data_IF_438554113607
#
_entry.id   IF_438554113607
#
_cell.length_a   1.000
_cell.length_b   1.000
_cell.length_c   1.000
_cell.angle_alpha   90.00
_cell.angle_beta   90.00
_cell.angle_gamma   90.00
#
_symmetry.space_group_name_H-M   'P 1'
#
loop_
_entity.id
_entity.type
_entity.pdbx_description
1 polymer ?
#
# COMPACT_ATOMS: atom_id res chain seq x y z
N UNK A 1 15.00 -37.62 -24.62
CA UNK A 1 16.63 -37.62 -23.60
C UNK A 1 16.15 -36.10 -22.92
N UNK A 2 15.70 -35.56 -21.91
CA UNK A 2 15.88 -34.41 -21.29
C UNK A 2 16.90 -34.58 -20.07
N UNK A 3 17.96 -34.38 -20.28
CA UNK A 3 19.00 -34.45 -18.93
C UNK A 3 18.34 -33.96 -17.49
N UNK A 4 18.44 -34.81 -16.93
CA UNK A 4 17.64 -34.48 -15.35
C UNK A 4 18.66 -33.54 -14.71
N UNK A 5 19.61 -32.46 -14.78
CA UNK A 5 20.36 -31.91 -14.78
C UNK A 5 20.26 -31.69 -13.15
N UNK A 6 20.68 -32.35 -12.38
CA UNK A 6 20.47 -32.86 -10.72
C UNK A 6 21.69 -31.35 -10.32
N UNK A 7 21.29 -29.97 -10.49
CA UNK A 7 21.93 -28.90 -10.23
C UNK A 7 22.37 -28.84 -8.43
N UNK A 8 23.77 -29.03 -8.85
CA UNK A 8 23.86 -28.68 -7.61
C UNK A 8 24.30 -27.07 -6.69
N UNK A 9 24.42 -27.54 -5.45
CA UNK A 9 24.04 -26.52 -4.69
C UNK A 9 24.78 -25.23 -4.99
N UNK A 10 26.15 -25.20 -5.00
CA UNK A 10 27.27 -24.51 -6.04
C UNK A 10 26.67 -23.89 -7.74
N UNK A 11 26.44 -24.85 -8.25
CA UNK A 11 26.07 -24.55 -9.89
C UNK A 11 24.49 -23.63 -9.67
N UNK A 12 24.00 -23.94 -8.46
CA UNK A 12 22.52 -23.10 -8.26
C UNK A 12 23.05 -21.41 -7.75
N UNK A 13 23.79 -21.23 -6.99
CA UNK A 13 24.83 -20.41 -6.49
C UNK A 13 25.30 -19.33 -7.34
N UNK A 14 25.44 -20.19 -8.30
CA UNK A 14 26.77 -19.10 -9.36
C UNK A 14 25.66 -18.78 -10.16
N UNK A 15 24.30 -19.49 -10.95
CA UNK A 15 23.37 -18.83 -11.27
C UNK A 15 22.63 -17.53 -10.97
N UNK A 16 22.26 -17.32 -9.49
CA UNK A 16 22.31 -16.37 -8.43
C UNK A 16 23.24 -15.13 -8.32
N UNK A 17 24.64 -15.31 -8.74
CA UNK A 17 25.81 -14.72 -8.58
C UNK A 17 25.56 -14.46 -6.89
N UNK A 18 25.69 -15.35 -6.28
CA UNK A 18 25.87 -15.82 -4.83
C UNK A 18 26.90 -16.83 -4.39
N UNK A 19 27.56 -16.89 -5.38
CA UNK A 19 29.13 -18.14 -5.04
C UNK A 19 29.58 -17.69 -3.96
N UNK A 20 29.59 -16.44 -3.42
CA UNK A 20 30.19 -16.20 -2.21
C UNK A 20 30.03 -16.86 -0.83
N UNK A 21 28.25 -17.15 -1.02
CA UNK A 21 28.08 -17.51 0.13
C UNK A 21 28.26 -19.25 0.22
N UNK A 22 28.67 -19.72 -0.93
CA UNK A 22 28.78 -20.88 -0.81
C UNK A 22 29.87 -21.63 0.27
N UNK A 23 30.48 -21.73 0.64
CA UNK A 23 31.28 -21.59 2.39
C UNK A 23 30.53 -21.90 3.31
N UNK A 24 30.01 -20.55 3.38
CA UNK A 24 29.16 -20.41 4.38
C UNK A 24 27.97 -21.52 4.77
N UNK A 25 27.47 -21.88 3.67
CA UNK A 25 26.51 -23.65 3.24
C UNK A 25 26.96 -24.30 3.74
N UNK A 26 28.35 -24.76 3.16
CA UNK A 26 29.56 -25.60 3.38
C UNK A 26 29.94 -26.00 5.02
N UNK A 27 30.26 -24.45 5.94
CA UNK A 27 30.47 -24.61 7.16
C UNK A 27 29.17 -24.74 8.03
N UNK A 28 27.95 -24.99 7.37
CA UNK A 28 26.73 -24.93 7.97
C UNK A 28 26.07 -26.53 8.11
N UNK A 29 27.22 -27.30 7.39
CA UNK A 29 26.82 -29.06 7.20
C UNK A 29 26.33 -28.82 5.73
N UNK A 30 25.90 -28.12 5.00
CA UNK A 30 24.94 -27.98 4.09
C UNK A 30 26.33 -28.79 2.50
N UNK A 31 25.63 -29.95 2.01
CA UNK A 31 26.49 -30.46 0.71
C UNK A 31 25.52 -29.87 -0.52
N UNK A 32 26.42 -29.89 -1.46
CA UNK A 32 26.36 -29.79 -2.91
C UNK A 32 24.85 -30.24 -3.27
N UNK A 33 24.65 -31.74 -2.75
CA UNK A 33 23.34 -32.73 -3.07
C UNK A 33 21.99 -32.09 -1.67
N UNK A 34 22.53 -31.09 -0.94
CA UNK A 34 21.29 -30.94 -0.28
C UNK A 34 20.24 -29.80 -0.95
N UNK A 35 20.74 -29.23 -2.16
CA UNK A 35 19.70 -28.60 -2.32
C UNK A 35 18.08 -28.70 -2.71
N UNK A 36 17.93 -29.91 -3.02
CA UNK A 36 16.66 -30.65 -2.88
C UNK A 36 15.84 -30.39 -1.48
N UNK A 37 16.73 -31.04 -0.45
CA UNK A 37 16.17 -30.35 0.86
C UNK A 37 16.07 -29.31 1.49
N UNK A 38 16.73 -28.21 0.72
CA UNK A 38 17.01 -26.96 1.19
C UNK A 38 14.98 -26.50 0.10
N UNK A 39 14.47 -26.79 -0.90
CA UNK A 39 14.01 -26.65 -1.89
C UNK A 39 12.65 -26.79 -1.04
N UNK A 40 12.47 -28.24 0.16
CA UNK A 40 11.30 -28.34 1.39
C UNK A 40 11.61 -27.50 2.25
N UNK A 41 12.24 -26.89 2.69
CA UNK A 41 12.20 -25.67 3.88
C UNK A 41 10.70 -24.99 3.78
N UNK A 42 10.10 -24.99 4.87
CA UNK A 42 9.02 -23.63 4.88
C UNK A 42 9.07 -22.25 4.45
N UNK A 43 8.78 -21.28 4.49
CA UNK A 43 9.46 -19.65 4.12
C UNK A 43 10.00 -19.44 5.42
N UNK A 44 9.63 -19.53 6.75
CA UNK A 44 9.81 -18.85 7.96
C UNK A 44 11.75 -20.28 8.13
N UNK A 45 11.40 -21.83 7.97
CA UNK A 45 12.77 -22.48 8.61
C UNK A 45 13.89 -21.86 7.14
N UNK A 46 13.98 -21.69 5.92
CA UNK A 46 14.31 -20.73 4.89
C UNK A 46 14.57 -19.65 5.39
N UNK A 47 14.26 -18.67 6.40
CA UNK A 47 14.30 -17.49 6.50
C UNK A 47 15.35 -17.76 7.94
N UNK A 48 15.46 -18.25 8.68
CA UNK A 48 15.87 -18.73 9.73
C UNK A 48 17.38 -19.55 9.39
N UNK A 49 17.38 -20.12 8.58
CA UNK A 49 18.84 -20.89 7.78
C UNK A 49 19.84 -19.71 7.06
N UNK A 50 18.57 -19.11 6.19
CA UNK A 50 19.92 -17.86 5.50
C UNK A 50 20.32 -16.88 6.45
N UNK A 51 19.65 -16.55 7.31
CA UNK A 51 19.96 -15.59 9.04
C UNK A 51 21.09 -16.16 9.64
N UNK A 52 21.41 -17.62 9.79
CA UNK A 52 22.58 -18.35 10.32
C UNK A 52 23.30 -17.83 9.34
N UNK A 53 23.44 -17.93 8.24
CA UNK A 53 24.69 -17.92 6.83
C UNK A 53 24.92 -16.54 6.95
N UNK A 54 24.16 -15.49 7.81
CA UNK A 54 24.62 -14.54 8.01
C UNK A 54 23.98 -13.45 6.18
N UNK A 55 23.65 -13.79 5.14
CA UNK A 55 23.23 -13.68 3.92
C UNK A 55 22.59 -12.39 4.05
N UNK A 56 22.92 -11.34 3.19
CA UNK A 56 22.46 -10.01 3.21
C UNK A 56 21.13 -9.91 2.99
N UNK A 57 19.88 -8.92 3.18
CA UNK A 57 18.43 -9.51 3.05
C UNK A 57 18.51 -9.77 1.92
N UNK A 58 18.76 -8.27 0.70
CA UNK A 58 18.58 -8.46 -0.26
C UNK A 58 19.17 -9.79 -1.07
N UNK A 59 20.18 -10.67 -0.85
CA UNK A 59 20.68 -11.72 -0.89
C UNK A 59 19.62 -12.82 -0.87
N UNK A 60 19.29 -12.89 0.66
CA UNK A 60 18.13 -13.87 1.09
C UNK A 60 16.75 -13.56 -0.01
N UNK A 61 17.00 -12.69 -0.37
CA UNK A 61 15.46 -12.18 -0.39
C UNK A 61 15.49 -12.93 -2.40
N UNK A 62 16.57 -12.52 -2.94
CA UNK A 62 17.05 -13.18 -4.61
C UNK A 62 17.10 -14.93 -4.48
N UNK A 63 17.49 -15.43 -3.22
CA UNK A 63 17.47 -16.92 -2.93
C UNK A 63 16.58 -17.13 -2.36
N UNK A 64 15.68 -16.70 -1.67
CA UNK A 64 14.01 -17.43 -1.62
C UNK A 64 12.90 -17.48 -2.90
N UNK A 65 13.24 -15.81 -3.92
CA UNK A 65 12.73 -16.35 -4.87
C UNK A 65 13.04 -17.34 -5.99
N UNK A 66 14.32 -17.84 -6.30
CA UNK A 66 14.73 -18.80 -6.52
C UNK A 66 14.08 -19.99 -6.20
N UNK A 67 14.75 -20.48 -4.72
CA UNK A 67 13.81 -21.40 -4.63
C UNK A 67 12.82 -21.82 -5.29
N UNK A 68 12.24 -21.10 -4.85
CA UNK A 68 10.58 -20.74 -5.05
C UNK A 68 9.72 -21.55 -6.13
N UNK A 69 10.53 -20.55 -7.27
CA UNK A 69 10.65 -20.91 -9.00
C UNK A 69 10.94 -22.66 -8.73
N UNK A 70 11.97 -22.99 -8.82
CA UNK A 70 12.51 -24.13 -8.40
C UNK A 70 11.52 -25.28 -7.87
N UNK A 71 10.59 -25.45 -6.95
CA UNK A 71 9.86 -25.91 -6.36
C UNK A 71 8.96 -25.88 -7.19
N UNK A 72 8.11 -24.80 -7.55
CA UNK A 72 7.15 -24.62 -8.80
C UNK A 72 7.23 -25.99 -10.14
N UNK A 73 8.69 -26.21 -10.18
CA UNK A 73 9.01 -26.65 -11.38
C UNK A 73 8.76 -27.73 -10.90
N UNK A 74 8.87 -28.43 -9.91
CA UNK A 74 8.92 -29.90 -9.96
C UNK A 74 7.85 -30.24 -9.26
N UNK A 75 6.84 -29.41 -8.68
CA UNK A 75 5.60 -29.89 -8.91
C UNK A 75 4.81 -30.18 -10.42
N UNK A 76 5.38 -29.75 -11.39
CA UNK A 76 4.86 -29.48 -12.83
C UNK A 76 5.03 -31.07 -13.42
N UNK A 77 6.35 -32.03 -12.60
CA UNK A 77 6.79 -32.96 -12.82
C UNK A 77 6.20 -34.29 -12.72
N UNK A 78 5.29 -34.21 -11.90
CA UNK A 78 4.86 -35.59 -10.68
C UNK A 78 4.10 -36.40 -11.90
N UNK A 79 4.48 -37.32 -12.83
CA UNK A 79 3.66 -38.22 -13.83
C UNK A 79 2.56 -39.00 -13.10
N UNK A 80 1.41 -39.03 -13.86
CA UNK A 80 0.60 -39.73 -13.79
C UNK A 80 0.66 -41.04 -14.48
N UNK A 81 1.60 -42.39 -13.04
CA UNK A 81 1.50 -43.60 -13.64
C UNK A 81 0.82 -44.73 -12.07
N UNK A 82 -0.69 -44.82 -12.77
CA UNK A 82 -1.16 -46.20 -12.32
C UNK A 82 -1.59 -47.21 -11.56
N UNK A 83 -2.92 -47.19 -11.21
CA UNK A 83 -3.05 -48.58 -10.88
C UNK A 83 -4.60 -47.92 -10.40
N UNK A 84 -5.71 -48.94 -11.08
CA UNK A 84 -5.90 -50.38 -11.59
C UNK A 84 -7.11 -49.99 -12.62
N UNK A 85 -7.09 -51.61 -12.50
CA UNK A 85 -7.54 -52.13 -14.06
C UNK A 85 -8.79 -52.86 -13.74
N UNK A 86 -10.36 -52.43 -14.52
CA UNK A 86 -11.30 -53.57 -14.11
C UNK A 86 -12.00 -52.83 -13.33
N UNK A 87 -13.64 -53.06 -13.51
CA UNK A 87 -14.64 -53.35 -14.75
C UNK A 87 -15.92 -52.79 -14.67
N UNK A 88 -16.35 -52.72 -15.78
CA UNK A 88 -18.19 -52.58 -16.31
C UNK A 88 -18.48 -51.35 -15.65
N UNK A 89 -18.41 -50.35 -16.51
CA UNK A 89 -20.32 -49.88 -16.96
C UNK A 89 -20.83 -49.28 -16.12
N UNK A 90 -21.02 -48.46 -16.16
CA UNK A 90 -22.49 -47.43 -15.50
C UNK A 90 -22.74 -46.34 -14.30
N UNK A 91 -21.53 -46.03 -14.11
CA UNK A 91 -20.69 -45.08 -13.04
C UNK A 91 -20.12 -43.75 -13.38
N UNK A 92 -20.10 -42.86 -14.44
CA UNK A 92 -19.31 -41.99 -15.18
C UNK A 92 -19.65 -40.52 -14.73
N UNK A 93 -20.76 -40.41 -14.41
CA UNK A 93 -22.01 -39.31 -14.38
C UNK A 93 -21.42 -38.29 -13.12
N UNK A 94 -21.76 -39.11 -12.15
CA UNK A 94 -21.34 -38.13 -10.52
C UNK A 94 -19.77 -37.74 -10.85
N UNK A 95 -18.92 -38.15 -10.62
CA UNK A 95 -17.40 -37.83 -10.59
C UNK A 95 -16.91 -37.00 -11.41
N UNK A 96 -17.68 -36.24 -12.81
CA UNK A 96 -17.52 -35.47 -14.17
C UNK A 96 -18.27 -33.91 -13.16
N UNK A 97 -18.82 -34.12 -12.53
CA UNK A 97 -19.51 -33.06 -11.66
C UNK A 97 -19.15 -32.59 -10.32
N UNK A 98 -18.53 -33.26 -10.07
CA UNK A 98 -17.25 -32.76 -8.43
C UNK A 98 -16.21 -32.17 -9.17
N UNK A 99 -15.57 -32.71 -10.21
CA UNK A 99 -14.57 -31.97 -10.72
C UNK A 99 -14.93 -30.63 -11.63
N UNK A 100 -15.97 -30.74 -12.11
CA UNK A 100 -16.59 -29.36 -12.66
C UNK A 100 -16.58 -28.14 -11.75
N UNK A 101 -17.83 -28.35 -10.38
CA UNK A 101 -17.97 -27.27 -9.37
C UNK A 101 -16.40 -27.07 -9.03
N UNK A 102 -15.50 -27.37 -8.60
CA UNK A 102 -14.14 -27.32 -8.15
C UNK A 102 -13.29 -25.98 -9.07
N UNK A 103 -13.60 -26.25 -10.31
CA UNK A 103 -13.04 -25.34 -11.65
C UNK A 103 -13.97 -24.31 -11.64
N UNK A 104 -15.37 -24.60 -11.08
CA UNK A 104 -16.33 -23.49 -11.24
C UNK A 104 -15.87 -22.60 -9.94
N UNK A 105 -15.62 -22.96 -9.21
CA UNK A 105 -15.77 -22.24 -8.00
C UNK A 105 -14.14 -22.08 -7.69
N UNK A 106 -12.64 -22.15 -8.57
CA UNK A 106 -11.47 -21.65 -8.31
C UNK A 106 -11.92 -20.52 -9.33
N UNK A 107 -12.56 -21.16 -10.75
CA UNK A 107 -12.25 -19.87 -11.65
C UNK A 107 -13.07 -18.70 -11.70
N UNK A 108 -13.87 -18.97 -10.57
CA UNK A 108 -14.94 -17.51 -10.58
C UNK A 108 -13.80 -16.34 -9.86
N UNK A 109 -13.51 -14.81 -10.11
CA UNK A 109 -12.74 -14.02 -10.04
C UNK A 109 -13.62 -13.22 -8.93
N UNK A 110 -14.61 -12.59 -9.21
CA UNK A 110 -15.37 -12.07 -8.40
C UNK A 110 -16.48 -13.02 -7.70
N UNK A 111 -17.15 -11.93 -6.11
CA UNK A 111 -17.72 -12.36 -5.65
C UNK A 111 -17.64 -13.70 -4.44
N UNK A 112 -16.42 -14.22 -4.27
CA UNK A 112 -16.44 -15.31 -3.62
C UNK A 112 -17.02 -15.44 -2.19
N UNK A 113 -16.82 -14.05 -1.68
CA UNK A 113 -17.31 -13.89 -0.16
C UNK A 113 -18.20 -12.68 0.03
N UNK A 114 -17.77 -11.91 -1.26
CA UNK A 114 -19.74 -11.06 -0.72
C UNK A 114 -20.49 -11.32 -1.17
N UNK A 115 -21.93 -10.54 0.20
CA UNK A 115 -22.79 -11.06 -0.62
C UNK A 115 -23.62 -9.78 -1.50
N UNK A 116 -22.55 -8.76 -1.87
CA UNK A 116 -22.96 -7.61 -2.94
C UNK A 116 -23.45 -8.44 -4.25
N UNK A 117 -25.07 -7.87 -4.73
CA UNK A 117 -24.92 -8.05 -5.73
C UNK A 117 -23.69 -7.65 -7.38
N UNK A 118 -23.29 -9.00 -7.79
CA UNK A 118 -22.42 -8.18 -8.88
C UNK A 118 -22.81 -7.15 -9.82
N UNK A 119 -21.78 -6.20 -10.76
CA UNK A 119 -21.88 -6.09 -11.49
C UNK A 119 -22.09 -6.13 -12.69
N UNK A 120 -22.49 -6.08 -13.79
CA UNK A 120 -22.47 -6.14 -15.15
C UNK A 120 -20.93 -6.88 -15.55
N UNK A 121 -20.09 -6.01 -15.49
CA UNK A 121 -18.36 -6.71 -16.38
C UNK A 121 -18.31 -7.34 -14.99
N UNK A 122 -18.06 -7.69 -13.66
CA UNK A 122 -17.91 -8.97 -12.87
C UNK A 122 -18.60 -10.07 -13.33
N UNK A 123 -19.65 -10.14 -13.31
CA UNK A 123 -20.41 -11.61 -14.29
C UNK A 123 -20.29 -11.80 -15.20
N UNK A 124 -19.90 -11.05 -16.45
CA UNK A 124 -19.20 -11.38 -17.37
C UNK A 124 -18.01 -12.08 -17.43
N UNK A 125 -17.00 -11.02 -16.63
CA UNK A 125 -15.74 -11.94 -16.34
C UNK A 125 -15.71 -13.25 -15.63
N UNK A 126 -16.25 -13.38 -14.61
CA UNK A 126 -17.06 -14.42 -14.27
C UNK A 126 -17.33 -15.42 -15.17
N UNK A 127 -17.84 -15.44 -16.17
CA UNK A 127 -18.63 -16.36 -17.05
C UNK A 127 -17.70 -16.62 -18.02
N UNK A 128 -16.83 -15.28 -18.23
CA UNK A 128 -15.92 -15.85 -19.45
C UNK A 128 -14.52 -16.87 -18.82
N UNK A 129 -14.38 -16.52 -17.58
CA UNK A 129 -13.34 -17.32 -17.02
C UNK A 129 -13.70 -19.03 -16.21
N UNK A 130 -14.82 -18.80 -16.05
CA UNK A 130 -15.17 -20.34 -15.90
C UNK A 130 -15.24 -20.93 -17.24
N UNK A 131 -15.54 -20.30 -18.15
CA UNK A 131 -15.83 -20.99 -19.41
C UNK A 131 -14.25 -21.88 -19.73
N UNK A 132 -13.25 -20.58 -20.08
CA UNK A 132 -12.05 -20.94 -20.40
C UNK A 132 -11.25 -21.61 -19.41
N UNK A 133 -11.31 -21.97 -17.81
CA UNK A 133 -11.31 -22.67 -17.19
C UNK A 133 -11.63 -24.44 -16.87
N UNK A 134 -12.98 -24.55 -17.64
CA UNK A 134 -13.72 -25.40 -18.19
C UNK A 134 -12.84 -26.17 -19.49
N UNK A 135 -12.77 -25.29 -20.48
CA UNK A 135 -11.64 -25.34 -21.36
C UNK A 135 -10.35 -26.34 -21.28
N UNK A 136 -9.38 -25.31 -20.72
CA UNK A 136 -7.90 -25.61 -19.68
C UNK A 136 -8.08 -25.62 -18.56
N UNK A 137 -8.07 -26.62 -17.69
CA UNK A 137 -8.01 -26.28 -16.43
C UNK A 137 -6.77 -26.31 -15.40
N UNK A 138 -5.54 -26.46 -16.70
CA UNK A 138 -4.57 -25.71 -16.20
C UNK A 138 -4.15 -24.03 -15.77
N UNK A 139 -5.34 -23.34 -16.45
CA UNK A 139 -5.39 -22.03 -16.04
C UNK A 139 -5.59 -21.51 -14.59
N UNK A 140 -6.36 -22.29 -13.77
CA UNK A 140 -7.05 -22.47 -12.66
C UNK A 140 -5.30 -21.83 -11.45
N UNK A 141 -4.48 -22.39 -11.90
CA UNK A 141 -3.46 -22.42 -11.31
C UNK A 141 -2.48 -20.89 -11.30
N UNK A 142 -2.60 -20.33 -12.52
CA UNK A 142 -2.40 -18.98 -12.92
C UNK A 142 -3.48 -17.77 -13.48
N UNK A 143 -3.99 -17.82 -12.13
CA UNK A 143 -4.95 -16.58 -11.69
C UNK A 143 -5.24 -15.47 -12.45
N UNK A 144 -3.53 -14.79 -12.39
CA UNK A 144 -3.59 -13.55 -13.41
C UNK A 144 -3.77 -14.60 -14.63
N UNK A 145 -2.77 -14.57 -15.49
CA UNK A 145 -3.16 -15.06 -17.38
C UNK A 145 -4.59 -15.23 -17.43
N UNK A 146 -5.67 -16.17 -16.34
CA UNK A 146 -6.68 -16.42 -16.61
C UNK A 146 -7.85 -15.29 -17.03
N UNK A 147 -7.40 -14.04 -15.79
CA UNK A 147 -7.78 -13.00 -15.48
C UNK A 147 -7.50 -12.23 -17.23
N UNK A 148 -6.74 -12.16 -17.61
CA UNK A 148 -6.08 -11.29 -18.50
C UNK A 148 -6.84 -12.05 -20.30
N UNK A 149 -7.03 -12.99 -20.30
CA UNK A 149 -7.31 -13.98 -21.19
C UNK A 149 -9.19 -13.70 -21.25
N UNK A 150 -9.48 -13.65 -20.03
CA UNK A 150 -11.15 -13.18 -19.71
C UNK A 150 -11.49 -12.22 -20.30
N UNK A 151 -10.76 -11.11 -20.01
CA UNK A 151 -10.65 -9.79 -20.48
C UNK A 151 -10.62 -10.06 -21.96
N UNK A 152 -9.93 -10.33 -22.59
CA UNK A 152 -9.54 -10.22 -24.08
C UNK A 152 -11.06 -10.96 -24.67
N UNK A 153 -11.40 -12.10 -23.76
CA UNK A 153 -12.92 -13.10 -24.49
C UNK A 153 -13.45 -12.26 -24.79
N UNK A 154 -13.95 -11.08 -23.23
CA UNK A 154 -15.20 -10.32 -23.07
C UNK A 154 -15.05 -9.37 -23.90
N UNK A 155 -14.21 -8.73 -24.31
CA UNK A 155 -13.62 -7.55 -25.62
C UNK A 155 -14.38 -8.72 -27.33
N UNK A 156 -13.36 -9.33 -27.27
CA UNK A 156 -13.70 -9.74 -28.41
C UNK A 156 -15.11 -10.76 -28.48
N UNK A 157 -15.92 -10.56 -27.48
CA UNK A 157 -17.64 -10.97 -27.50
C UNK A 157 -18.13 -9.66 -27.86
N UNK A 158 -17.51 -8.43 -27.95
CA UNK A 158 -18.17 -7.14 -28.01
C UNK A 158 -18.82 -6.61 -26.53
N UNK A 159 -18.26 -6.99 -25.93
CA UNK A 159 -18.42 -6.10 -24.05
C UNK A 159 -18.05 -4.71 -24.21
N UNK A 160 -18.51 -3.91 -24.69
CA UNK A 160 -18.74 -2.44 -24.36
C UNK A 160 -18.66 -1.64 -22.69
N UNK A 161 -17.27 -1.76 -22.10
CA UNK A 161 -17.17 -0.72 -21.23
C UNK A 161 -18.08 0.53 -20.65
N UNK A 162 -19.14 0.33 -20.17
CA UNK A 162 -20.20 1.75 -19.36
C UNK A 162 -18.96 2.75 -19.34
N UNK A 163 -18.84 3.50 -20.52
CA UNK A 163 -17.78 4.59 -20.19
C UNK A 163 -18.70 5.47 -19.34
N UNK A 164 -18.45 5.42 -18.16
CA UNK A 164 -19.12 6.58 -16.76
C UNK A 164 -19.19 8.06 -17.77
N UNK A 165 -20.83 8.32 -17.64
CA UNK A 165 -21.31 9.16 -18.71
C UNK A 165 -20.64 10.38 -17.67
N UNK A 166 -19.46 11.15 -18.02
CA UNK A 166 -18.74 11.89 -17.13
C UNK A 166 -19.67 13.04 -16.59
N UNK A 167 -19.44 12.87 -15.54
CA UNK A 167 -20.33 13.66 -14.53
C UNK A 167 -19.75 15.48 -14.71
N UNK A 168 -19.32 15.73 -15.45
CA UNK A 168 -19.26 17.05 -16.06
C UNK A 168 -19.96 17.87 -16.69
N UNK A 169 -20.87 17.01 -17.71
CA UNK A 169 -21.66 17.46 -18.48
C UNK A 169 -23.10 18.13 -17.52
N UNK A 170 -23.01 18.26 -16.63
CA UNK A 170 -24.19 18.44 -15.55
C UNK A 170 -24.61 20.40 -15.40
N UNK A 171 -23.88 20.95 -16.86
CA UNK A 171 -23.94 22.05 -17.28
C UNK A 171 -24.36 22.36 -18.68
N UNK A 172 -24.58 21.67 -19.77
CA UNK A 172 -25.16 21.75 -20.86
C UNK A 172 -26.43 21.26 -21.20
N UNK A 173 -27.23 21.71 -21.03
CA UNK A 173 -28.85 21.94 -21.22
C UNK A 173 -30.04 23.18 -20.66
N UNK A 174 -29.77 24.17 -20.91
CA UNK A 174 -31.05 24.68 -20.73
C UNK A 174 -30.40 26.32 -21.81
N UNK A 175 -30.06 26.29 -22.58
CA UNK A 175 -29.77 27.55 -23.63
C UNK A 175 -31.24 27.14 -24.53
N UNK A 176 -32.20 27.78 -23.71
CA UNK A 176 -33.16 28.38 -24.79
C UNK A 176 -32.55 28.92 -25.66
N UNK A 177 -32.98 29.44 -26.67
CA UNK A 177 -32.56 30.44 -27.52
C UNK A 177 -33.61 31.62 -27.24
N UNK A 178 -33.31 32.63 -26.57
CA UNK A 178 -33.43 33.79 -26.46
C UNK A 178 -33.31 34.77 -27.24
N UNK A 179 -33.88 34.88 -28.02
CA UNK A 179 -33.82 36.67 -28.46
C UNK A 179 -33.02 37.96 -27.89
N UNK A 180 -32.18 38.21 -29.28
CA UNK A 180 -31.47 39.54 -28.87
C UNK A 180 -32.29 40.27 -27.72
N UNK A 181 -31.81 40.91 -27.44
CA UNK A 181 -31.91 42.31 -26.20
C UNK A 181 -31.16 42.45 -25.03
N UNK A 182 -29.90 43.66 -25.46
CA UNK A 182 -29.10 43.50 -24.48
C UNK A 182 -29.48 44.20 -23.35
N UNK A 183 -28.53 43.37 -22.13
CA UNK A 183 -28.55 43.55 -21.30
C UNK A 183 -27.40 43.29 -20.00
N UNK A 184 -26.38 44.11 -20.30
CA UNK A 184 -24.92 43.72 -19.63
C UNK A 184 -25.46 42.90 -18.05
N UNK A 185 -25.72 41.68 -17.55
CA UNK A 185 -26.08 41.16 -16.63
C UNK A 185 -24.55 40.67 -15.42
N UNK A 186 -24.43 41.00 -14.52
CA UNK A 186 -23.36 41.30 -13.77
C UNK A 186 -22.79 39.82 -13.02
N UNK A 187 -21.99 39.23 -13.28
CA UNK A 187 -21.61 37.88 -13.73
C UNK A 187 -20.66 37.50 -12.36
N UNK A 188 -20.87 38.52 -11.21
CA UNK A 188 -20.09 39.02 -9.99
C UNK A 188 -20.42 37.64 -9.32
N UNK A 189 -21.41 37.20 -8.54
CA UNK A 189 -22.05 35.81 -7.60
C UNK A 189 -20.87 34.21 -7.78
N UNK A 190 -20.70 33.92 -8.77
CA UNK A 190 -19.77 32.76 -8.97
C UNK A 190 -18.84 32.60 -8.83
N UNK A 191 -17.75 33.31 -8.19
CA UNK A 191 -16.32 33.93 -7.76
C UNK A 191 -16.66 33.28 -6.20
N UNK A 192 -17.65 34.12 -5.94
CA UNK A 192 -17.77 33.84 -4.00
C UNK A 192 -17.92 32.45 -3.91
N UNK A 193 -19.01 31.82 -4.40
CA UNK A 193 -19.05 30.42 -4.36
C UNK A 193 -18.25 30.04 -4.39
N UNK A 194 -17.46 29.88 -5.57
CA UNK A 194 -16.52 29.04 -6.00
C UNK A 194 -15.00 29.05 -5.28
N UNK A 195 -14.76 30.25 -4.58
CA UNK A 195 -13.84 30.55 -3.11
C UNK A 195 -14.69 29.69 -2.44
N UNK A 196 -15.42 29.98 -1.58
CA UNK A 196 -16.04 29.40 -0.70
C UNK A 196 -16.28 27.79 -0.74
N UNK A 197 -16.12 27.09 -1.75
CA UNK A 197 -16.30 25.89 -1.78
C UNK A 197 -15.23 25.38 -1.77
N UNK A 198 -13.71 26.16 -2.40
CA UNK A 198 -12.33 25.91 -2.34
C UNK A 198 -11.82 26.00 -0.53
N UNK A 199 -12.51 26.92 -0.23
CA UNK A 199 -12.19 26.94 1.55
C UNK A 199 -12.78 25.79 2.68
N UNK A 200 -13.35 25.70 2.05
CA UNK A 200 -14.55 24.23 2.77
C UNK A 200 -13.41 22.87 2.24
N UNK A 201 -12.89 22.57 1.36
CA UNK A 201 -12.43 21.68 1.05
C UNK A 201 -11.11 21.78 1.52
N UNK A 202 -10.15 22.81 1.68
CA UNK A 202 -9.09 23.03 2.48
C UNK A 202 -9.27 22.86 4.10
N UNK A 203 -10.18 23.08 4.49
CA UNK A 203 -10.81 23.16 5.76
C UNK A 203 -10.91 21.66 6.01
N UNK A 204 -11.90 20.77 5.07
CA UNK A 204 -11.64 19.31 5.32
C UNK A 204 -10.50 18.50 5.68
N UNK A 205 -9.19 18.90 4.22
CA UNK A 205 -8.29 18.24 4.11
C UNK A 205 -7.38 18.19 5.47
N UNK A 206 -7.46 19.94 6.01
CA UNK A 206 -7.05 20.07 7.24
C UNK A 206 -6.98 19.10 8.47
N UNK A 207 -8.68 19.34 8.85
CA UNK A 207 -9.00 18.35 9.79
C UNK A 207 -9.08 17.02 9.52
N UNK A 208 -9.14 16.54 8.26
CA UNK A 208 -8.27 15.37 8.16
C UNK A 208 -6.79 14.91 8.29
N UNK A 209 -6.22 16.08 8.03
CA UNK A 209 -4.35 15.66 8.79
C UNK A 209 -4.33 15.38 10.18
N UNK A 210 -5.50 16.97 10.70
CA UNK A 210 -5.07 16.84 12.51
C UNK A 210 -5.73 15.60 12.91
N UNK A 211 -6.57 14.65 12.38
CA UNK A 211 -7.55 13.67 12.82
C UNK A 211 -6.14 11.97 12.60
N UNK A 212 -5.59 12.46 11.21
CA UNK A 212 -4.55 11.51 11.42
C UNK A 212 -3.04 11.82 12.00
N UNK A 213 -2.68 12.91 12.75
CA UNK A 213 -1.67 13.01 13.73
C UNK A 213 -2.13 12.77 15.16
N UNK A 214 -3.54 12.94 15.56
CA UNK A 214 -4.19 12.72 16.93
C UNK A 214 -3.91 10.75 16.92
N UNK A 215 -4.37 10.41 15.95
CA UNK A 215 -3.95 9.38 15.87
C UNK A 215 -2.98 8.55 15.57
N UNK A 216 -1.72 8.81 15.26
CA UNK A 216 -0.90 8.28 15.32
C UNK A 216 -0.32 9.26 16.64
N UNK A 217 -0.18 10.10 17.57
CA UNK A 217 -0.01 10.14 18.92
C UNK A 217 -0.79 9.56 19.71
N UNK A 218 -2.18 9.11 19.60
CA UNK A 218 -2.35 7.93 20.41
C UNK A 218 -1.76 6.26 20.08
N UNK A 219 -1.55 5.98 18.84
CA UNK A 219 -0.69 4.96 19.01
C UNK A 219 0.27 4.58 19.27
N UNK A 220 0.90 5.90 19.41
CA UNK A 220 2.37 5.98 19.94
C UNK A 220 2.15 5.75 21.44
N UNK A 221 1.38 6.16 22.28
CA UNK A 221 1.51 6.33 23.64
C UNK A 221 1.06 4.80 23.78
N UNK A 222 0.39 4.12 22.95
CA UNK A 222 -0.23 2.36 23.22
C UNK A 222 1.73 2.03 22.91
N UNK A 223 2.46 2.73 21.71
CA UNK A 223 3.40 1.58 22.02
C UNK A 223 3.85 1.92 23.37
N UNK A 224 4.26 2.88 23.67
CA UNK A 224 5.05 3.17 24.75
C UNK A 224 4.31 2.27 26.25
N UNK A 225 3.27 1.98 26.61
CA UNK A 225 2.56 1.69 27.12
C UNK A 225 3.22 -0.20 27.05
N UNK A 226 2.84 -0.26 26.05
CA UNK A 226 3.57 -1.79 25.75
C UNK A 226 4.78 -2.23 25.83
N UNK A 227 5.70 -1.41 25.86
CA UNK A 227 6.96 -1.41 26.20
C UNK A 227 6.98 -1.49 27.50
N UNK A 228 6.15 -0.24 28.32
CA UNK A 228 6.47 -0.11 30.06
C UNK A 228 6.03 -1.93 30.41
N UNK A 229 5.15 -2.00 29.94
CA UNK A 229 4.68 -3.05 30.52
C UNK A 229 5.16 -4.43 30.64
N UNK A 230 5.71 -4.54 29.14
CA UNK A 230 7.10 -5.59 28.65
C UNK A 230 7.84 -5.77 29.65
N UNK A 231 8.36 -4.22 29.96
CA UNK A 231 9.62 -4.13 30.98
C UNK A 231 9.15 -4.83 32.29
N UNK A 232 8.21 -4.31 32.66
CA UNK A 232 7.58 -4.19 33.77
C UNK A 232 7.39 -6.14 34.36
N UNK A 233 7.06 -7.09 33.23
CA UNK A 233 6.97 -8.74 33.30
C UNK A 233 8.22 -8.62 33.40
N UNK A 234 9.15 -8.26 32.31
CA UNK A 234 10.47 -8.82 33.00
C UNK A 234 11.11 -8.62 34.15
N UNK A 235 11.21 -7.38 34.70
CA UNK A 235 11.82 -6.97 36.03
C UNK A 235 10.98 -8.34 37.15
N UNK A 236 9.94 -8.33 36.50
CA UNK A 236 8.75 -9.77 37.82
C UNK A 236 9.82 -10.75 37.66
N UNK A 237 10.21 -11.47 36.08
CA UNK A 237 10.46 -12.28 35.98
C UNK A 237 12.15 -13.02 36.69
N UNK A 238 12.69 -11.67 36.45
CA UNK A 238 14.13 -11.08 37.17
C UNK A 238 13.71 -11.20 38.79
N UNK A 239 13.23 -10.98 39.43
CA UNK A 239 12.95 -10.66 40.34
C UNK A 239 12.60 -12.49 41.14
N UNK A 240 11.96 -12.97 40.27
CA UNK A 240 11.35 -14.33 40.67
C UNK A 240 11.93 -15.48 40.23
N UNK A 241 13.55 -15.50 39.77
CA UNK A 241 14.83 -16.12 39.75
C UNK A 241 14.93 -17.52 40.62
N UNK A 242 14.12 -17.02 41.94
CA UNK A 242 14.07 -18.18 43.08
C UNK A 242 12.74 -19.30 43.24
N UNK A 243 11.85 -18.62 42.41
CA UNK A 243 10.50 -19.79 42.65
C UNK A 243 10.08 -20.51 41.29
N UNK A 244 10.50 -22.02 41.41
CA UNK A 244 10.00 -23.06 40.98
C UNK A 244 8.91 -22.98 39.83
N UNK A 245 8.49 -22.36 39.90
CA UNK A 245 6.83 -22.52 39.44
C UNK A 245 6.81 -22.30 37.64
N UNK A 246 7.51 -23.47 37.14
CA UNK A 246 7.27 -23.26 36.06
C UNK A 246 6.22 -22.62 34.64
N UNK A 247 5.04 -22.70 35.51
CA UNK A 247 3.62 -22.50 34.89
C UNK A 247 3.78 -21.25 34.90
N UNK A 248 3.62 -20.41 35.65
CA UNK A 248 3.72 -18.89 35.55
C UNK A 248 4.97 -18.52 34.78
N UNK A 249 6.28 -19.05 34.89
CA UNK A 249 6.94 -18.31 34.01
C UNK A 249 6.39 -18.36 32.71
N UNK A 250 5.86 -19.90 31.79
CA UNK A 250 5.57 -20.05 30.78
C UNK A 250 4.77 -18.86 30.33
N UNK A 251 3.44 -18.62 31.59
CA UNK A 251 2.89 -17.14 30.79
C UNK A 251 3.12 -16.26 31.07
N UNK A 252 3.72 -15.72 31.39
CA UNK A 252 4.43 -14.57 32.05
C UNK A 252 5.69 -14.12 30.67
N UNK A 253 6.57 -15.21 30.14
CA UNK A 253 7.00 -15.39 28.33
C UNK A 253 5.72 -14.81 27.25
N UNK A 254 4.45 -15.96 27.47
CA UNK A 254 3.47 -15.83 26.31
C UNK A 254 3.15 -14.21 26.17
N UNK A 255 3.50 -13.82 27.92
CA UNK A 255 2.57 -12.21 27.73
C UNK A 255 3.85 -11.20 26.89
N UNK A 256 4.81 -11.88 27.22
CA UNK A 256 6.00 -11.16 26.70
C UNK A 256 6.07 -10.87 25.13
N UNK A 257 5.69 -12.24 24.46
CA UNK A 257 5.31 -12.45 23.01
C UNK A 257 4.48 -11.12 22.74
N UNK A 258 3.09 -11.57 23.46
CA UNK A 258 2.09 -10.64 22.96
C UNK A 258 2.54 -9.25 23.11
N UNK A 259 2.92 -8.83 23.94
CA UNK A 259 3.68 -7.14 24.26
C UNK A 259 4.03 -6.69 22.99
N UNK A 260 5.21 -7.86 22.03
CA UNK A 260 6.04 -7.56 21.08
C UNK A 260 5.54 -7.54 20.03
N UNK A 261 4.34 -8.68 19.82
CA UNK A 261 3.35 -8.60 18.24
C UNK A 261 2.64 -7.21 18.72
N UNK A 262 1.74 -6.64 19.62
CA UNK A 262 1.35 -5.44 19.79
C UNK A 262 1.92 -4.18 19.34
N UNK A 263 3.28 -4.55 20.31
CA UNK A 263 3.92 -2.96 19.18
C UNK A 263 4.62 -3.24 17.75
N UNK A 264 4.54 -4.30 17.40
CA UNK A 264 4.99 -4.57 15.92
C UNK A 264 3.78 -4.17 14.78
N UNK A 265 2.55 -4.47 15.24
CA UNK A 265 1.25 -3.81 14.87
C UNK A 265 1.14 -2.84 15.02
N UNK A 266 0.94 -2.12 16.24
CA UNK A 266 0.78 -0.20 16.21
C UNK A 266 1.63 0.16 15.38
N UNK A 267 3.27 -0.20 15.18
CA UNK A 267 4.42 0.33 14.71
C UNK A 267 3.91 0.61 13.09
N UNK A 268 3.33 -0.59 12.37
CA UNK A 268 3.01 -0.76 11.52
C UNK A 268 2.15 0.20 11.14
N UNK A 269 0.94 0.68 11.66
CA UNK A 269 -0.45 1.15 11.21
C UNK A 269 0.39 2.65 11.22
N UNK A 270 1.24 3.24 12.86
CA UNK A 270 1.76 4.34 12.48
C UNK A 270 2.32 4.76 11.39
N UNK A 271 3.35 3.84 10.31
CA UNK A 271 4.07 4.45 9.41
C UNK A 271 2.94 4.46 8.37
N UNK A 272 1.65 3.59 8.50
CA UNK A 272 1.17 3.77 7.21
C UNK A 272 0.44 4.75 7.50
N UNK A 273 -0.08 5.66 8.43
CA UNK A 273 -0.16 6.91 8.85
C UNK A 273 0.61 8.14 8.46
N UNK A 274 1.58 7.58 8.77
CA UNK A 274 3.06 9.00 8.46
C UNK A 274 3.29 9.23 7.20
N UNK A 275 3.08 7.84 6.11
CA UNK A 275 2.81 8.01 4.48
C UNK A 275 1.95 8.77 4.03
N UNK A 276 0.55 8.17 4.30
CA UNK A 276 -0.84 9.16 4.41
C UNK A 276 -0.16 10.87 4.68
N UNK A 277 0.34 10.76 5.58
CA UNK A 277 0.13 12.51 6.01
C UNK A 277 1.36 13.22 5.08
N UNK A 278 2.84 12.59 4.70
CA UNK A 278 3.96 12.44 4.06
C UNK A 278 3.30 13.11 2.54
N UNK A 279 2.70 12.29 2.43
CA UNK A 279 1.56 12.24 1.14
C UNK A 279 0.08 13.75 0.86
N UNK A 280 -0.04 13.83 2.27
CA UNK A 280 -0.62 14.89 2.22
C UNK A 280 -0.29 16.09 2.04
N UNK A 281 1.08 16.38 3.00
CA UNK A 281 2.06 17.54 2.65
C UNK A 281 2.58 17.88 1.40
N UNK A 282 2.94 17.02 0.73
CA UNK A 282 3.66 16.98 -0.29
C UNK A 282 2.58 17.38 -1.62
N UNK A 283 1.02 17.47 -1.51
CA UNK A 283 -0.01 17.28 -2.58
C UNK A 283 0.53 19.10 -2.24
N UNK A 284 0.89 19.15 -0.79
CA UNK A 284 -0.41 20.92 -0.09
C UNK A 284 0.55 21.69 -0.70
N UNK A 285 2.00 21.36 -0.17
CA UNK A 285 3.58 22.49 -0.93
C UNK A 285 3.31 22.46 -2.02
N UNK A 286 3.02 21.85 -2.65
CA UNK A 286 2.75 21.23 -4.44
C UNK A 286 2.09 22.49 -5.44
N UNK A 287 0.66 22.26 -4.15
CA UNK A 287 -0.70 23.33 -4.45
C UNK A 287 -0.27 24.76 -4.49
N UNK A 288 0.79 24.71 -3.04
CA UNK A 288 1.00 26.56 -3.03
C UNK A 288 2.16 26.89 -3.48
N UNK A 289 3.04 25.95 -4.49
CA UNK A 289 3.61 26.61 -5.48
C UNK A 289 2.94 26.99 -6.44
N UNK A 290 2.25 26.19 -7.23
CA UNK A 290 1.27 26.42 -8.29
C UNK A 290 0.35 28.05 -8.28
N UNK A 291 -0.33 28.04 -6.82
CA UNK A 291 -0.77 29.34 -6.83
C UNK A 291 -0.24 30.42 -6.71
N UNK A 292 1.44 30.08 -6.05
CA UNK A 292 2.39 31.42 -5.87
C UNK A 292 2.76 32.14 -7.29
N UNK A 293 3.02 30.86 -8.44
CA UNK A 293 3.84 31.19 -9.63
C UNK A 293 2.53 32.09 -10.14
N UNK A 294 1.36 31.41 -10.07
CA UNK A 294 0.31 32.66 -10.69
C UNK A 294 -0.10 34.37 -10.32
N UNK A 295 0.39 34.37 -8.94
CA UNK A 295 0.16 35.84 -8.35
C UNK A 295 1.70 36.36 -8.61
N UNK A 296 2.67 35.89 -9.20
CA UNK A 296 4.17 36.74 -9.23
C UNK A 296 4.21 37.79 -10.73
N UNK A 297 3.36 37.59 -11.65
CA UNK A 297 3.18 37.86 -13.14
C UNK A 297 2.68 39.01 -13.45
N UNK A 298 2.01 39.51 -12.57
CA UNK A 298 1.09 40.74 -12.60
C UNK A 298 1.78 42.08 -11.68
N UNK A 299 3.00 42.25 -11.90
CA UNK A 299 3.52 43.59 -11.64
C UNK A 299 3.31 44.28 -13.43
N UNK A 300 2.92 44.77 -13.60
CA UNK A 300 2.21 45.93 -14.32
C UNK A 300 3.37 46.92 -14.53
N UNK A 301 4.33 46.32 -15.18
CA UNK A 301 5.88 47.45 -15.30
C UNK A 301 5.12 48.04 -17.22
N UNK A 302 4.60 49.34 -16.75
CA UNK A 302 3.77 49.77 -17.61
C UNK A 302 4.05 49.87 -19.51
N UNK A 303 3.98 48.86 -20.03
CA UNK A 303 4.04 48.70 -21.35
C UNK A 303 2.68 50.13 -21.94
N UNK A 304 2.88 51.40 -20.97
CA UNK A 304 2.45 52.66 -22.21
C UNK A 304 2.20 52.16 -23.51
N UNK A 305 0.85 52.04 -24.26
CA UNK A 305 0.16 51.31 -25.52
C UNK A 305 0.59 53.04 -26.69
N UNK A 306 1.72 53.80 -26.67
CA UNK A 306 1.91 54.72 -28.14
C UNK A 306 1.36 53.85 -29.17
N UNK A 307 0.35 54.15 -29.53
CA UNK A 307 -0.19 53.57 -30.85
C UNK A 307 1.10 54.28 -31.91
N UNK A 308 1.75 53.42 -32.40
CA UNK A 308 2.23 54.13 -33.56
C UNK A 308 2.10 53.26 -34.82
N UNK A 309 0.98 53.94 -35.59
CA UNK A 309 0.35 53.90 -37.01
C UNK A 309 1.59 53.38 -37.84
N UNK A 310 1.30 52.65 -39.00
CA UNK A 310 1.64 52.78 -40.56
C UNK A 310 2.79 51.93 -40.73
N UNK A 311 2.21 51.27 -41.96
CA UNK A 311 3.04 51.09 -43.41
C UNK A 311 2.64 50.02 -43.90
N UNK A 312 1.63 49.51 -44.69
CA UNK A 312 1.33 48.43 -45.71
C UNK A 312 2.91 48.23 -46.39
N UNK A 313 4.11 47.42 -46.94
CA UNK A 313 4.72 47.05 -47.69
C UNK A 313 4.89 45.60 -48.37
N UNK A 314 4.44 44.94 -48.97
CA UNK A 314 4.96 43.87 -49.83
C UNK A 314 6.41 43.72 -49.80
N UNK A 315 6.87 42.36 -49.90
CA UNK A 315 8.44 41.92 -49.99
C UNK A 315 8.52 40.47 -50.17
N UNK A 316 8.52 39.75 -51.00
CA UNK A 316 9.07 38.53 -51.31
C UNK A 316 10.65 38.80 -51.12
N UNK A 317 11.63 38.23 -50.51
CA UNK A 317 12.55 37.58 -50.74
C UNK A 317 13.24 36.15 -50.28
N UNK A 318 14.39 35.56 -50.82
CA UNK A 318 15.28 35.00 -50.77
C UNK A 318 16.47 34.72 -50.12
N UNK A 319 17.67 33.87 -49.28
CA UNK A 319 18.52 33.25 -49.25
C UNK A 319 19.34 32.90 -47.98
N UNK A 320 19.58 31.71 -47.65
CA UNK A 320 20.80 30.99 -47.97
C UNK A 320 22.08 31.18 -47.12
N UNK A 321 21.87 30.65 -46.13
CA UNK A 321 23.94 30.54 -45.79
C UNK A 321 24.66 31.31 -45.28
N UNK A 322 25.62 30.42 -44.33
CA UNK A 322 26.80 30.22 -43.89
C UNK A 322 27.23 30.74 -42.46
N UNK A 323 27.68 30.28 -41.59
CA UNK A 323 29.24 29.98 -40.96
C UNK A 323 30.32 30.75 -40.16
N UNK A 324 30.22 30.84 -38.88
CA UNK A 324 31.75 30.54 -38.17
C UNK A 324 32.27 31.54 -37.70
N UNK A 325 32.81 30.98 -37.16
CA UNK A 325 34.13 31.97 -36.23
C UNK A 325 34.00 32.72 -35.10
N UNK A 326 34.79 33.21 -33.62
CA UNK A 326 35.45 32.33 -33.59
C UNK A 326 36.15 33.59 -31.69
N UNK A 327 36.92 33.09 -30.73
CA UNK A 327 37.62 33.71 -29.91
C UNK A 327 37.13 34.85 -29.36
N UNK A 328 37.02 34.52 -27.11
CA UNK A 328 38.28 34.52 -26.54
C UNK A 328 39.27 35.90 -26.56
N UNK A 329 38.55 36.74 -25.05
CA UNK A 329 39.37 37.28 -24.17
C UNK A 329 39.21 37.24 -22.51
N UNK A 330 41.20 37.12 -22.20
CA UNK A 330 41.02 37.22 -20.86
C UNK A 330 40.39 38.68 -20.28
N UNK A 331 40.41 38.42 -18.76
CA UNK A 331 40.83 39.54 -18.20
C UNK A 331 40.61 39.04 -17.00
N UNK A 332 41.74 38.95 -15.57
CA UNK A 332 41.71 38.72 -14.60
C UNK A 332 42.01 39.66 -13.51
N UNK A 333 40.90 39.51 -12.39
CA UNK A 333 41.12 40.20 -11.52
C UNK A 333 41.75 39.69 -9.81
N UNK A 334 42.56 40.11 -8.96
CA UNK A 334 43.25 39.63 -8.41
C UNK A 334 42.66 40.67 -7.25
N UNK A 335 42.80 39.97 -5.04
CA UNK A 335 42.82 40.16 -4.44
C UNK A 335 41.52 41.43 -4.24
N UNK A 336 41.24 40.56 -2.79
CA UNK A 336 41.75 40.44 -1.18
C UNK A 336 41.17 39.87 -0.26
N UNK A 337 41.48 39.07 0.92
CA UNK A 337 40.59 38.62 1.64
C UNK A 337 40.53 39.22 2.77
N UNK A 338 39.14 39.20 3.45
CA UNK A 338 39.26 38.43 4.70
C UNK A 338 38.53 37.01 5.44
N UNK A 339 39.45 36.32 6.13
CA UNK A 339 39.12 35.36 7.08
C UNK A 339 37.83 35.58 8.29
N UNK A 340 36.68 35.11 8.23
CA UNK A 340 36.13 34.61 9.40
C UNK A 340 36.11 33.01 9.63
N UNK A 341 35.75 32.10 10.48
CA UNK A 341 35.49 31.00 11.10
C UNK A 341 34.74 30.41 10.81
N UNK A 342 34.93 28.36 10.88
CA UNK A 342 33.87 28.15 11.28
C UNK A 342 32.48 27.94 11.03
N UNK A 343 31.78 26.88 10.19
CA UNK A 343 31.17 25.80 10.98
C UNK A 343 30.72 24.94 9.39
N UNK A 344 31.59 23.71 9.31
CA UNK A 344 31.30 23.06 8.24
C UNK A 344 30.49 21.76 9.12
N UNK A 345 28.87 21.74 9.07
CA UNK A 345 28.08 20.79 8.79
C UNK A 345 27.66 19.97 7.22
N UNK A 346 28.57 19.34 6.83
CA UNK A 346 27.90 18.82 5.45
C UNK A 346 26.89 17.51 6.19
N UNK A 347 26.02 18.13 5.63
CA UNK A 347 24.39 17.41 5.58
C UNK A 347 24.49 16.66 4.24
N UNK A 348 25.05 15.27 4.35
CA UNK A 348 24.52 14.56 3.53
C UNK A 348 23.03 13.93 3.11
N UNK A 349 22.75 14.64 1.96
CA UNK A 349 21.43 13.94 1.58
C UNK A 349 21.33 12.68 1.22
N UNK A 350 20.68 11.75 1.71
CA UNK A 350 20.78 10.68 0.90
C UNK A 350 19.60 10.74 -0.26
N UNK A 351 19.71 10.00 -1.18
CA UNK A 351 19.14 10.18 -2.47
C UNK A 351 17.95 9.73 -2.14
N UNK A 352 16.58 10.34 -2.42
CA UNK A 352 15.20 9.64 -2.38
C UNK A 352 14.98 8.69 -3.70
N UNK A 353 15.42 7.27 -3.34
CA UNK A 353 14.86 6.09 -3.64
C UNK A 353 13.32 5.81 -3.88
N UNK A 354 12.31 5.93 -4.91
CA UNK A 354 11.20 5.60 -5.46
C UNK A 354 11.07 4.12 -4.71
N UNK A 355 10.53 4.50 -3.68
CA UNK A 355 9.83 3.00 -3.33
C UNK A 355 8.30 2.92 -4.31
N UNK A 356 8.06 2.41 -5.10
CA UNK A 356 6.53 1.68 -5.68
C UNK A 356 5.94 0.78 -4.86
N UNK A 357 5.53 1.17 -3.35
CA UNK A 357 4.89 0.38 -2.58
C UNK A 357 3.47 0.24 -3.47
N UNK A 358 2.73 -0.68 -3.92
CA UNK A 358 1.87 -0.89 -4.50
C UNK A 358 1.15 -2.55 -3.78
N UNK A 359 1.21 -2.21 -2.60
CA UNK A 359 0.69 -3.63 -1.61
C UNK A 359 -0.84 -3.16 -1.19
N UNK A 360 -2.00 -3.20 -1.47
CA UNK A 360 -3.31 -3.80 -0.25
C UNK A 360 -3.55 -3.03 0.28
N UNK A 361 -4.15 -2.48 -0.10
CA UNK A 361 -5.27 -1.36 0.85
C UNK A 361 -6.83 -2.15 0.64
N UNK A 362 -6.94 -3.26 1.02
CA UNK A 362 -8.19 -4.02 1.83
C UNK A 362 -8.26 -3.73 3.26
N UNK A 363 -9.49 -3.26 3.87
CA UNK A 363 -9.70 -3.82 5.14
C UNK A 363 -9.24 -2.21 5.85
N UNK A 364 -10.33 -0.78 5.38
CA UNK A 364 -11.09 -0.88 6.57
C UNK A 364 -12.38 0.47 5.86
N UNK A 365 -13.38 -0.10 6.61
CA UNK A 365 -14.94 0.72 6.36
C UNK A 365 -15.82 -0.03 7.19
N UNK A 366 -15.63 0.08 8.78
CA UNK A 366 -17.02 0.43 9.54
C UNK A 366 -16.99 0.83 10.47
N UNK A 367 -17.49 2.50 10.32
CA UNK A 367 -18.20 3.14 11.30
C UNK A 367 -18.55 4.11 10.42
N UNK A 368 -19.72 4.11 9.79
CA UNK A 368 -20.37 5.73 9.93
C UNK A 368 -22.19 5.10 10.14
N UNK A 369 -22.13 5.53 12.12
CA UNK A 369 -23.73 5.82 12.40
C UNK A 369 -24.06 6.64 11.64
N UNK A 370 -25.76 6.93 11.66
CA UNK A 370 -26.74 8.21 11.69
C UNK A 370 -26.97 9.22 12.52
N UNK A 371 -26.36 10.17 12.41
CA UNK A 371 -26.91 11.31 13.19
C UNK A 371 -28.71 11.34 12.85
N UNK A 372 -29.72 11.19 13.98
CA UNK A 372 -30.87 11.80 13.87
C UNK A 372 -30.31 13.01 14.77
N UNK A 373 -31.14 13.92 14.18
CA UNK A 373 -31.56 15.56 14.90
C UNK A 373 -32.83 15.29 15.93
N UNK A 374 -32.53 15.58 17.03
CA UNK A 374 -34.11 16.28 17.91
C UNK A 374 -33.72 16.91 18.69
N UNK A 375 -34.60 18.09 18.25
CA UNK A 375 -34.36 19.75 18.99
C UNK A 375 -34.51 19.18 20.54
N UNK A 376 -34.45 20.24 21.11
CA UNK A 376 -34.63 20.61 22.21
C UNK A 376 -33.91 21.73 22.99
N UNK A 377 -34.51 22.82 23.29
CA UNK A 377 -34.65 24.19 24.00
C UNK A 377 -34.31 24.01 25.66
N UNK A 378 -33.79 24.80 26.00
CA UNK A 378 -34.08 25.73 27.70
C UNK A 378 -33.29 24.98 29.07
N UNK A 379 -32.99 26.24 29.61
CA UNK A 379 -32.79 26.51 31.10
C UNK A 379 -31.11 26.01 31.86
N UNK A 380 -30.91 27.08 32.26
CA UNK A 380 -30.55 27.34 33.38
C UNK A 380 -30.13 26.13 34.72
N UNK A 381 -29.03 26.03 35.75
CA UNK A 381 -28.84 26.12 36.88
C UNK A 381 -27.34 26.39 36.74
N UNK A 382 -26.83 27.77 37.45
CA UNK A 382 -25.24 27.78 38.26
C UNK A 382 -25.82 26.96 39.93
N UNK A 383 -24.09 26.37 39.80
CA UNK A 383 -24.30 25.42 41.13
C UNK A 383 -22.54 25.55 41.81
N UNK A 384 -22.41 26.12 42.88
CA UNK A 384 -21.57 26.51 43.96
C UNK A 384 -21.82 25.23 45.00
N UNK A 385 -20.45 25.03 45.25
CA UNK A 385 -20.12 24.39 46.38
C UNK A 385 -21.02 23.76 46.88
N UNK A 386 -20.89 22.08 47.80
CA UNK A 386 -20.36 22.09 49.31
C UNK A 386 -20.48 20.61 49.66
N UNK A 387 -18.97 20.00 49.98
CA UNK A 387 -18.88 19.42 51.35
C UNK A 387 -19.51 18.14 51.75
N UNK A 388 -18.55 17.02 52.59
CA UNK A 388 -18.86 16.18 53.62
C UNK A 388 -18.66 14.73 52.80
N UNK A 389 -17.97 14.08 53.33
CA UNK A 389 -17.52 13.04 53.93
C UNK A 389 -18.08 11.55 54.09
N UNK A 390 -17.85 10.13 54.59
CA UNK A 390 -16.91 9.06 53.83
C UNK A 390 -18.50 8.08 54.74
N UNK A 391 -18.50 6.69 54.37
CA UNK A 391 -18.89 5.29 54.69
C UNK A 391 -18.42 4.54 54.33
N UNK A 392 -17.34 3.76 54.54
CA UNK A 392 -17.20 2.01 55.15
C UNK A 392 -18.15 1.26 54.46
N UNK A 393 -17.01 0.29 53.95
CA UNK A 393 -17.17 -1.15 54.66
C UNK A 393 -18.08 -2.06 53.87
N UNK A 394 -17.77 -3.28 53.11
CA UNK A 394 -18.41 -4.26 53.40
C UNK A 394 -17.60 -5.58 52.14
N UNK A 395 -17.41 -6.26 53.68
CA UNK A 395 -16.38 -7.49 53.16
C UNK A 395 -16.93 -8.80 52.52
N UNK A 396 -16.74 -8.88 51.60
CA UNK A 396 -17.64 -10.36 51.42
C UNK A 396 -16.86 -11.71 50.94
N UNK A 397 -16.50 -12.37 51.83
CA UNK A 397 -15.65 -13.46 51.82
C UNK A 397 -16.25 -14.33 50.81
N UNK A 398 -16.00 -14.83 49.88
CA UNK A 398 -16.83 -16.33 48.78
C UNK A 398 -15.93 -17.61 49.57
N UNK A 399 -16.84 -18.53 49.88
CA UNK A 399 -17.07 -19.88 50.45
C UNK A 399 -15.72 -20.64 49.61
N UNK A 400 -15.20 -21.54 50.85
CA UNK A 400 -14.24 -22.11 49.67
C UNK A 400 -15.13 -24.03 49.56
N UNK A 401 -15.65 -24.26 48.51
CA UNK A 401 -16.09 -25.65 48.34
C UNK A 401 -15.03 -26.67 48.38
N UNK A 402 -14.64 -27.93 49.72
CA UNK A 402 -14.07 -29.02 49.33
C UNK A 402 -14.76 -30.14 48.75
N UNK A 403 -14.73 -30.69 47.81
CA UNK A 403 -14.97 -31.98 47.28
C UNK A 403 -13.41 -32.90 47.73
N UNK A 404 -14.07 -33.99 48.74
CA UNK A 404 -13.95 -35.09 48.54
C UNK A 404 -14.48 -36.04 47.39
N UNK A 405 -13.78 -36.99 46.92
CA UNK A 405 -13.45 -38.16 46.64
C UNK A 405 -12.30 -38.75 45.92
#
# INVERSE_FOLDING_TARGET
MTPSIHQTLKGFLETLQLERYHQAFIDAGATDQDLDQIVQFTEQELSEFLAALNMLPFHSIKFKKAVRELNTSYQIQEPLTAGALATTDDTITTSTLSTKEFIIANATIYGKKTSRALTSYEEAINRASIQLALDNPLLISKKGDLFDLAKKKLLEEGYHYKRGSSRSKLREKSIKPRTKSGAMSPHHNDDSQQRAIMMKRQENAQRLSEQRLEKIEALQQQVEHAIHSRQSTENQLAQRSMCRDTLTQLAMEAELIRYEETKVKLTKEISKLKAQERKHQWYKRRKMERSASHTSQCTDEGFSSQASSYFEEDGLHHHTMSSSTSQSLNAGFSVYKPLSPTSSYSASYPSSQEYNDNEDDEDDRLTRQPRNSVSSQSSSATISNLLCCPRESDVRASSIHKFDR
#
